data_IF_082299141648
#
_entry.id   IF_082299141648
#
_cell.length_a   1.000
_cell.length_b   1.000
_cell.length_c   1.000
_cell.angle_alpha   90.00
_cell.angle_beta   90.00
_cell.angle_gamma   90.00
#
_symmetry.space_group_name_H-M   'P 1'
#
loop_
_entity.id
_entity.type
_entity.pdbx_description
1 polymer ?
#
# COMPACT_ATOMS: atom_id res chain seq x y z
N UNK A 1 -14.87 -51.14 -9.43
CA UNK A 1 -14.82 -50.19 -8.40
C UNK A 1 -13.37 -49.94 -8.15
N UNK A 2 -12.99 -49.07 -8.90
CA UNK A 2 -11.55 -48.04 -9.01
C UNK A 2 -11.72 -47.16 -7.69
N UNK A 3 -11.35 -47.34 -6.61
CA UNK A 3 -11.11 -45.65 -5.87
C UNK A 3 -10.23 -44.74 -6.26
N UNK A 4 -10.49 -43.43 -6.73
CA UNK A 4 -9.86 -42.99 -7.09
C UNK A 4 -9.32 -41.83 -5.62
N UNK A 5 -8.46 -42.85 -5.04
CA UNK A 5 -7.48 -42.05 -3.55
C UNK A 5 -6.83 -40.37 -4.53
N UNK A 6 -7.30 -39.31 -4.24
CA UNK A 6 -7.18 -37.84 -4.38
C UNK A 6 -5.98 -38.21 -2.91
N UNK A 7 -4.36 -38.05 -3.26
CA UNK A 7 -3.58 -37.51 -2.22
C UNK A 7 -3.91 -36.61 -1.10
N UNK A 8 -3.80 -36.35 0.07
CA UNK A 8 -4.32 -35.08 0.27
C UNK A 8 -4.03 -33.60 0.77
N UNK A 9 -3.04 -33.81 -0.21
CA UNK A 9 -1.76 -32.76 -0.43
C UNK A 9 -1.73 -31.87 -1.80
N UNK A 10 -2.89 -31.83 -2.30
CA UNK A 10 -3.06 -30.87 -3.47
C UNK A 10 -4.09 -29.69 -3.49
N UNK A 11 -4.27 -29.39 -2.20
CA UNK A 11 -4.66 -28.40 -1.77
C UNK A 11 -3.69 -26.78 -1.26
N UNK A 12 -3.90 -26.08 -2.74
CA UNK A 12 -3.94 -24.63 -3.09
C UNK A 12 -2.45 -24.07 -2.59
N UNK A 13 -1.08 -24.44 -2.81
CA UNK A 13 0.12 -23.30 -2.63
C UNK A 13 -0.28 -22.39 -3.74
N UNK A 14 -1.24 -21.05 -4.00
CA UNK A 14 -1.22 -19.57 -5.02
C UNK A 14 0.03 -19.64 -5.17
N UNK A 15 0.69 -20.22 -7.00
CA UNK A 15 1.71 -19.59 -6.84
C UNK A 15 2.38 -18.46 -6.57
N UNK A 16 3.57 -18.34 -5.94
CA UNK A 16 4.08 -16.72 -6.05
C UNK A 16 3.76 -15.79 -7.07
N UNK A 17 2.63 -14.70 -6.88
CA UNK A 17 2.62 -14.31 -7.70
C UNK A 17 3.29 -12.67 -8.50
N UNK A 18 4.11 -13.40 -9.30
CA UNK A 18 5.53 -11.97 -9.82
C UNK A 18 4.92 -10.68 -9.53
N UNK A 19 5.59 -9.73 -9.36
CA UNK A 19 4.93 -8.08 -8.87
C UNK A 19 4.71 -8.09 -10.34
N UNK A 20 3.27 -7.11 -10.09
CA UNK A 20 2.84 -6.55 -11.12
C UNK A 20 3.63 -5.52 -12.09
N UNK A 21 3.53 -5.57 -13.27
CA UNK A 21 4.35 -4.45 -14.18
C UNK A 21 3.54 -3.36 -14.52
N UNK A 22 2.26 -3.75 -14.94
CA UNK A 22 1.46 -2.79 -15.13
C UNK A 22 1.20 -3.00 -16.52
N UNK A 23 1.82 -3.94 -17.11
CA UNK A 23 1.12 -4.11 -18.83
C UNK A 23 0.08 -5.28 -18.46
N UNK A 24 -0.02 -6.23 -17.87
CA UNK A 24 -1.09 -7.14 -17.59
C UNK A 24 -2.30 -6.29 -17.90
N UNK A 25 -3.43 -7.39 -18.63
CA UNK A 25 -4.36 -6.71 -19.39
C UNK A 25 -5.67 -8.06 -18.17
N UNK A 26 -6.83 -7.20 -17.81
CA UNK A 26 -7.83 -7.38 -17.01
C UNK A 26 -8.52 -8.62 -18.16
N UNK A 27 -8.58 -10.35 -17.65
CA UNK A 27 -9.17 -11.37 -18.11
C UNK A 27 -10.93 -11.29 -18.75
N UNK A 28 -11.35 -11.13 -18.96
CA UNK A 28 -12.47 -11.32 -19.28
C UNK A 28 -13.58 -10.26 -19.27
N UNK A 29 -13.02 -9.01 -19.76
CA UNK A 29 -13.22 -7.40 -20.03
C UNK A 29 -12.02 -6.82 -21.04
N UNK A 30 -12.96 -5.64 -21.22
CA UNK A 30 -11.59 -4.72 -22.34
C UNK A 30 -11.70 -3.46 -21.36
N UNK A 31 -11.30 -3.50 -20.22
CA UNK A 31 -11.05 -2.63 -18.96
C UNK A 31 -9.51 -1.91 -18.66
N UNK A 32 -9.17 -2.04 -20.25
CA UNK A 32 -7.66 -1.86 -19.99
C UNK A 32 -6.58 -2.39 -19.50
N UNK A 33 -5.63 -1.95 -18.65
CA UNK A 33 -4.36 -2.61 -17.94
C UNK A 33 -4.34 -2.31 -17.16
N UNK A 34 -3.22 -3.04 -15.88
CA UNK A 34 -3.43 -2.95 -14.53
C UNK A 34 -2.82 -1.48 -14.74
N UNK A 35 -1.69 -0.61 -14.79
CA UNK A 35 -1.11 0.50 -15.10
C UNK A 35 -2.66 1.61 -15.55
N UNK A 36 -3.51 1.32 -16.29
CA UNK A 36 -4.62 2.13 -16.37
C UNK A 36 -5.43 2.10 -14.82
N UNK A 37 -5.90 0.99 -14.15
CA UNK A 37 -6.23 0.84 -12.75
C UNK A 37 -5.54 1.67 -11.88
N UNK A 38 -3.92 1.55 -11.87
CA UNK A 38 -3.51 2.69 -11.10
C UNK A 38 -3.68 4.19 -11.20
N UNK A 39 -3.40 4.22 -12.37
CA UNK A 39 -3.58 5.62 -12.26
C UNK A 39 -5.08 6.48 -11.93
N UNK A 40 -6.00 5.61 -12.36
CA UNK A 40 -7.54 5.77 -11.71
C UNK A 40 -7.61 5.64 -9.70
N UNK A 41 -6.73 4.77 -9.68
CA UNK A 41 -6.68 4.41 -8.25
C UNK A 41 -5.79 5.31 -7.07
N UNK A 42 -4.89 6.26 -8.00
CA UNK A 42 -3.95 7.10 -7.42
C UNK A 42 -3.59 8.70 -8.21
N UNK A 43 -4.69 9.18 -8.84
CA UNK A 43 -4.85 10.10 -9.49
C UNK A 43 -3.96 11.46 -9.61
N UNK A 44 -4.03 11.52 -8.24
CA UNK A 44 -3.41 12.90 -7.54
C UNK A 44 -2.40 12.47 -6.55
N UNK A 45 -1.78 12.68 -6.44
CA UNK A 45 -0.35 12.21 -5.41
C UNK A 45 -0.20 13.14 -4.14
N UNK A 46 -1.14 14.46 -4.37
CA UNK A 46 -1.36 15.26 -3.32
C UNK A 46 -2.54 15.09 -1.90
N UNK A 47 -3.56 14.09 -2.09
CA UNK A 47 -4.30 13.62 -1.36
C UNK A 47 -3.89 13.12 -0.51
N UNK A 48 -3.93 13.03 0.75
CA UNK A 48 -3.88 11.98 1.89
C UNK A 48 -3.35 10.80 1.91
N UNK A 49 -4.20 9.78 1.35
CA UNK A 49 -3.79 8.30 0.63
C UNK A 49 -2.64 8.38 -0.37
N UNK A 50 -2.63 8.92 -0.94
CA UNK A 50 -1.65 8.70 -2.11
C UNK A 50 -0.35 9.61 -1.73
N UNK A 51 0.01 10.40 -0.86
CA UNK A 51 0.79 11.00 -0.37
C UNK A 51 1.53 10.32 0.43
N UNK A 52 1.10 9.45 1.50
CA UNK A 52 1.27 8.79 2.30
C UNK A 52 1.96 7.50 1.64
N UNK A 53 1.51 6.65 0.63
CA UNK A 53 2.03 5.54 -0.14
C UNK A 53 3.40 6.40 -0.83
N UNK A 54 3.05 7.55 -1.56
CA UNK A 54 4.64 7.95 -2.00
C UNK A 54 5.66 8.38 -0.83
N UNK A 55 5.34 8.85 0.02
CA UNK A 55 6.45 8.81 1.17
C UNK A 55 6.86 7.93 1.66
N UNK A 56 5.88 6.77 1.88
CA UNK A 56 6.18 4.98 2.22
C UNK A 56 8.00 4.78 0.68
N UNK A 57 6.80 4.66 -0.60
CA UNK A 57 7.78 4.47 -1.28
C UNK A 57 9.18 5.09 -1.59
N UNK A 58 9.43 6.57 -1.36
CA UNK A 58 10.70 7.15 -1.41
C UNK A 58 11.82 6.57 -0.19
N UNK A 59 11.02 6.72 0.87
CA UNK A 59 11.84 6.07 2.54
C UNK A 59 12.28 4.64 2.01
N UNK A 60 11.38 3.66 1.76
CA UNK A 60 11.37 2.48 0.99
C UNK A 60 12.89 2.24 -0.15
N UNK A 61 12.57 3.27 -0.88
CA UNK A 61 14.55 3.33 -1.86
C UNK A 61 15.44 4.02 -1.24
N UNK A 62 14.98 5.14 -0.28
CA UNK A 62 16.47 5.64 0.12
C UNK A 62 17.10 4.56 1.28
N UNK A 63 16.47 3.98 1.90
CA UNK A 63 17.46 3.03 2.37
C UNK A 63 17.29 1.91 2.51
N UNK A 64 17.09 1.36 1.05
CA UNK A 64 17.75 0.21 0.39
C UNK A 64 16.57 -0.92 0.65
N UNK A 65 15.37 -0.35 1.24
CA UNK A 65 14.81 -1.64 1.38
C UNK A 65 14.51 -2.44 0.27
N UNK A 66 14.25 -3.85 0.36
CA UNK A 66 14.02 -5.01 -0.94
C UNK A 66 12.70 -5.21 -1.27
N UNK A 67 11.82 -5.55 0.12
CA UNK A 67 10.49 -5.97 -0.07
C UNK A 67 9.08 -4.79 0.58
N UNK A 68 8.08 -5.00 0.28
CA UNK A 68 7.45 -4.20 1.09
C UNK A 68 6.95 -5.45 2.13
N UNK A 69 6.50 -4.48 3.28
CA UNK A 69 6.13 -5.38 4.30
C UNK A 69 4.52 -6.04 4.12
N UNK A 70 4.46 -7.59 4.89
CA UNK A 70 3.55 -7.64 4.88
C UNK A 70 2.26 -6.71 5.38
N UNK A 71 1.07 -6.90 4.68
CA UNK A 71 -0.51 -5.93 5.20
C UNK A 71 -0.76 -6.43 7.05
N UNK A 72 -0.52 -5.07 7.94
CA UNK A 72 -0.42 -5.63 9.10
C UNK A 72 0.95 -5.10 9.88
N UNK A 73 1.75 -4.92 9.32
CA UNK A 73 3.14 -4.65 10.18
C UNK A 73 2.73 -3.25 11.00
N UNK A 74 3.58 -2.98 12.08
CA UNK A 74 3.17 -1.88 13.03
C UNK A 74 4.53 -0.71 12.58
N UNK A 75 4.73 -0.90 11.43
CA UNK A 75 5.73 -0.13 11.00
C UNK A 75 5.51 0.01 9.04
N UNK A 76 5.95 0.87 8.81
CA UNK A 76 5.88 1.24 7.08
C UNK A 76 7.00 0.94 6.36
N UNK A 77 8.23 0.91 6.81
CA UNK A 77 9.29 0.11 6.18
C UNK A 77 10.64 -0.45 6.95
N UNK A 78 11.04 -2.01 6.59
CA UNK A 78 11.97 -1.81 7.36
C UNK A 78 13.24 -2.38 6.62
N UNK A 79 14.39 -1.33 7.11
CA UNK A 79 15.37 -1.40 6.32
C UNK A 79 16.48 -2.76 6.58
N UNK A 80 17.52 -3.02 5.82
CA UNK A 80 18.19 -4.29 5.54
C UNK A 80 18.97 -4.16 6.87
N UNK A 81 19.31 -3.19 7.87
CA UNK A 81 19.89 -3.26 9.20
C UNK A 81 18.51 -3.79 10.24
N UNK A 82 17.52 -3.85 9.95
CA UNK A 82 16.61 -4.12 10.72
C UNK A 82 15.56 -2.67 11.12
N UNK A 83 16.33 -1.69 11.26
CA UNK A 83 15.63 -0.57 11.61
C UNK A 83 14.34 -0.75 11.08
N UNK A 84 13.17 -0.31 12.08
CA UNK A 84 11.71 -0.36 11.49
C UNK A 84 11.03 1.09 11.29
N UNK A 85 10.79 1.53 10.36
CA UNK A 85 10.61 3.11 10.34
C UNK A 85 9.05 3.30 10.22
N UNK A 86 8.25 4.32 10.98
CA UNK A 86 7.08 4.73 10.65
C UNK A 86 7.42 5.87 9.74
N UNK A 87 6.37 6.23 8.48
CA UNK A 87 6.90 7.68 7.76
C UNK A 87 5.20 8.32 7.92
N UNK A 88 5.66 9.27 8.27
CA UNK A 88 4.32 10.42 8.48
C UNK A 88 4.69 11.53 7.75
N UNK A 89 3.47 11.83 6.87
CA UNK A 89 3.31 12.60 5.83
C UNK A 89 2.80 13.95 6.41
N UNK A 90 2.92 15.44 5.91
CA UNK A 90 2.68 17.23 6.33
C UNK A 90 2.48 17.48 4.43
N UNK A 91 1.49 18.63 4.52
CA UNK A 91 1.16 19.36 3.42
C UNK A 91 0.99 20.51 4.04
N UNK A 92 1.56 21.87 3.36
CA UNK A 92 1.11 23.11 3.79
C UNK A 92 -0.19 23.48 3.24
N UNK A 93 -0.62 22.85 1.89
CA UNK A 93 -2.24 23.15 1.88
C UNK A 93 -2.91 20.76 1.84
N UNK A 94 -3.51 20.92 2.78
CA UNK A 94 -4.33 19.57 2.70
C UNK A 94 -5.27 19.63 1.72
N UNK A 95 -5.37 19.31 0.53
CA UNK A 95 -6.53 18.62 -0.22
C UNK A 95 -7.66 17.64 0.44
N UNK A 96 -8.64 18.36 1.29
CA UNK A 96 -9.49 17.45 1.85
C UNK A 96 -10.98 17.69 0.79
N UNK A 97 -11.81 17.15 0.60
CA UNK A 97 -12.74 17.27 -0.51
C UNK A 97 -14.22 17.57 -0.13
N UNK A 98 -14.01 18.21 1.99
CA UNK A 98 -14.69 18.43 2.53
C UNK A 98 -14.78 20.43 2.77
N UNK A 99 -15.57 20.28 1.53
CA UNK A 99 -15.94 22.00 1.34
C UNK A 99 -16.69 22.57 2.38
N UNK A 100 -16.76 22.95 3.21
CA UNK A 100 -17.84 23.80 4.41
C UNK A 100 -17.31 23.55 5.43
N UNK A 101 -16.57 24.57 6.26
CA UNK A 101 -16.32 24.80 7.98
C UNK A 101 -15.67 23.97 8.43
N UNK A 102 -14.10 24.39 8.96
CA UNK A 102 -13.44 24.19 9.38
C UNK A 102 -13.39 24.58 10.66
N UNK A 103 -14.52 24.84 11.65
CA UNK A 103 -13.76 25.57 12.99
C UNK A 103 -12.55 24.66 13.51
N UNK A 104 -11.68 25.82 14.17
CA UNK A 104 -10.41 25.48 14.44
C UNK A 104 -10.63 24.07 16.07
N UNK A 105 -9.76 23.66 16.06
CA UNK A 105 -9.43 22.77 17.37
C UNK A 105 -7.66 22.80 17.37
N UNK A 106 -7.09 23.16 17.48
CA UNK A 106 -5.66 23.30 18.28
C UNK A 106 -5.25 22.53 19.31
N UNK A 107 -4.30 21.75 18.85
CA UNK A 107 -3.34 20.93 20.04
C UNK A 107 -3.68 21.10 21.44
N UNK A 108 -4.03 19.88 21.78
CA UNK A 108 -4.10 19.14 23.37
C UNK A 108 -2.57 18.01 23.31
N UNK A 109 -1.33 18.59 23.96
CA UNK A 109 -0.58 17.43 24.25
C UNK A 109 -0.92 17.00 26.19
N UNK A 110 -1.07 15.97 26.14
CA UNK A 110 -0.51 15.64 27.63
C UNK A 110 0.16 14.64 27.63
N UNK A 111 1.41 15.03 28.54
CA UNK A 111 2.16 14.43 28.78
C UNK A 111 1.91 13.53 30.00
N UNK A 112 2.66 12.59 30.81
CA UNK A 112 2.27 11.29 31.27
C UNK A 112 1.83 11.61 32.87
N UNK A 113 0.98 10.98 33.74
CA UNK A 113 1.45 10.38 35.31
C UNK A 113 1.53 9.25 34.93
#
# INVERSE_FOLDING_TARGET
MVSDSASPDDWHTPAELAPLDGNESFRGTDAGTVLDFWRYAMPDLRTNTTRGLLAEFLVHRAVGAVARNMEWESFDVLAPDGLKIEVKTSAYLQASPAVGDSLLTAARTHLES
#
